data_IF_821435907327
#
_entry.id   IF_821435907327
#
_cell.length_a   1.000
_cell.length_b   1.000
_cell.length_c   1.000
_cell.angle_alpha   90.00
_cell.angle_beta   90.00
_cell.angle_gamma   90.00
#
_symmetry.space_group_name_H-M   'P 1'
#
loop_
_entity.id
_entity.type
_entity.pdbx_description
1 polymer ?
#
# COMPACT_ATOMS: atom_id res chain seq x y z
N UNK A 1 0.24 -34.59 -95.73
CA UNK A 1 -0.31 -35.97 -95.57
C UNK A 1 -0.98 -35.54 -94.31
N UNK A 2 -1.89 -35.47 -93.96
CA UNK A 2 -2.74 -35.43 -92.67
C UNK A 2 -3.47 -37.07 -92.40
N UNK A 3 -2.42 -37.49 -91.24
CA UNK A 3 -2.85 -38.48 -90.62
C UNK A 3 -4.13 -38.77 -90.23
N UNK A 4 -4.97 -38.98 -90.87
CA UNK A 4 -6.27 -39.56 -90.37
C UNK A 4 -6.09 -40.23 -88.58
N UNK A 5 -6.53 -39.11 -87.47
CA UNK A 5 -6.62 -39.73 -86.35
C UNK A 5 -8.29 -40.74 -86.51
N UNK A 6 -7.52 -42.35 -86.11
CA UNK A 6 -8.60 -43.27 -86.17
C UNK A 6 -9.46 -43.02 -84.83
N UNK A 7 -11.25 -42.51 -84.72
CA UNK A 7 -11.54 -42.47 -83.95
C UNK A 7 -11.81 -43.65 -82.93
N UNK A 8 -11.49 -43.26 -81.45
CA UNK A 8 -11.22 -44.55 -80.63
C UNK A 8 -12.72 -45.15 -80.78
N UNK A 9 -12.89 -46.46 -81.16
CA UNK A 9 -14.56 -47.41 -81.06
C UNK A 9 -14.94 -47.15 -79.79
N UNK A 10 -15.75 -46.37 -79.89
CA UNK A 10 -16.94 -45.99 -78.53
C UNK A 10 -17.12 -47.02 -77.99
N UNK A 11 -16.77 -47.54 -76.72
CA UNK A 11 -17.40 -48.89 -76.02
C UNK A 11 -19.11 -49.26 -75.83
N UNK A 12 -19.55 -49.77 -76.32
CA UNK A 12 -21.09 -49.98 -76.40
C UNK A 12 -21.89 -50.71 -74.36
N UNK A 13 -22.68 -50.54 -74.20
CA UNK A 13 -23.09 -51.01 -72.90
C UNK A 13 -22.20 -52.36 -72.73
N UNK A 14 -22.95 -53.25 -73.93
CA UNK A 14 -22.78 -54.96 -73.66
C UNK A 14 -20.97 -55.52 -73.62
N UNK A 15 -20.33 -54.59 -74.78
CA UNK A 15 -18.49 -55.07 -74.80
C UNK A 15 -18.08 -54.04 -73.38
N UNK A 16 -18.71 -53.47 -72.67
CA UNK A 16 -18.32 -53.06 -71.42
C UNK A 16 -18.37 -53.61 -70.74
N UNK A 17 -19.39 -54.65 -70.23
CA UNK A 17 -19.86 -55.25 -69.57
C UNK A 17 -19.01 -56.96 -70.02
N UNK A 18 -19.10 -57.25 -70.84
CA UNK A 18 -17.94 -58.15 -71.48
C UNK A 18 -16.63 -58.39 -70.66
N UNK A 19 -15.87 -56.87 -71.40
CA UNK A 19 -14.69 -56.81 -70.87
C UNK A 19 -14.30 -56.90 -69.44
N UNK A 20 -15.63 -56.32 -68.62
CA UNK A 20 -15.47 -56.59 -66.89
C UNK A 20 -15.43 -58.00 -66.65
N UNK A 21 -16.38 -58.90 -67.30
CA UNK A 21 -17.12 -60.36 -67.21
C UNK A 21 -15.40 -61.22 -67.69
N UNK A 22 -14.61 -60.45 -68.74
CA UNK A 22 -12.97 -61.51 -69.51
C UNK A 22 -12.11 -60.83 -68.11
N UNK A 23 -12.17 -60.21 -67.17
CA UNK A 23 -11.43 -59.51 -66.36
C UNK A 23 -11.55 -60.20 -64.90
N UNK A 24 -12.62 -60.32 -64.66
CA UNK A 24 -13.00 -60.56 -63.18
C UNK A 24 -13.58 -61.67 -62.72
N UNK A 25 -14.69 -62.14 -63.89
CA UNK A 25 -15.00 -63.45 -64.03
C UNK A 25 -16.89 -62.55 -63.72
N UNK A 26 -17.74 -63.80 -64.21
CA UNK A 26 -19.00 -63.41 -64.30
C UNK A 26 -19.64 -63.07 -63.12
N UNK A 27 -19.01 -63.87 -61.75
CA UNK A 27 -19.62 -64.00 -60.49
C UNK A 27 -19.04 -63.00 -59.31
N UNK A 28 -18.20 -61.66 -59.66
CA UNK A 28 -17.69 -60.69 -59.28
C UNK A 28 -18.58 -59.74 -58.79
N UNK A 29 -18.89 -59.36 -59.76
CA UNK A 29 -19.80 -58.17 -60.19
C UNK A 29 -21.38 -58.68 -61.06
N UNK A 30 -22.05 -57.54 -60.04
CA UNK A 30 -23.42 -57.20 -60.58
C UNK A 30 -23.56 -56.02 -61.29
N UNK A 31 -24.06 -55.97 -62.61
CA UNK A 31 -24.33 -55.07 -63.51
C UNK A 31 -25.90 -54.58 -63.91
N UNK A 32 -26.78 -55.06 -63.46
CA UNK A 32 -28.18 -55.18 -63.69
C UNK A 32 -28.49 -53.57 -63.54
N UNK A 33 -27.78 -52.90 -62.67
CA UNK A 33 -28.39 -51.68 -62.50
C UNK A 33 -27.28 -50.65 -63.01
N UNK A 34 -26.70 -51.25 -64.47
CA UNK A 34 -25.55 -50.47 -64.66
C UNK A 34 -25.79 -49.70 -65.93
N UNK A 35 -25.59 -48.44 -65.99
CA UNK A 35 -26.26 -47.34 -67.36
C UNK A 35 -24.08 -47.63 -67.71
N UNK A 36 -23.88 -47.99 -69.29
CA UNK A 36 -22.80 -46.99 -69.66
C UNK A 36 -22.82 -45.78 -70.86
N UNK A 37 -22.83 -45.24 -70.72
CA UNK A 37 -22.86 -43.37 -71.19
C UNK A 37 -21.38 -43.56 -72.06
N UNK A 38 -20.28 -43.29 -71.13
CA UNK A 38 -18.67 -43.27 -72.06
C UNK A 38 -18.28 -43.32 -71.00
N UNK A 39 -16.57 -43.49 -71.49
CA UNK A 39 -15.67 -43.91 -70.51
C UNK A 39 -14.75 -42.96 -69.49
N UNK A 40 -15.12 -41.55 -69.62
CA UNK A 40 -15.09 -40.42 -68.45
C UNK A 40 -16.57 -40.60 -67.61
N UNK A 41 -17.61 -41.05 -68.04
CA UNK A 41 -19.07 -40.93 -67.02
C UNK A 41 -18.68 -42.10 -66.17
N UNK A 42 -18.91 -41.78 -64.97
CA UNK A 42 -19.32 -43.05 -63.80
C UNK A 42 -20.16 -43.98 -64.01
N UNK A 43 -20.14 -44.93 -63.66
CA UNK A 43 -20.96 -46.25 -63.99
C UNK A 43 -21.23 -46.68 -62.22
N UNK A 44 -22.87 -47.35 -62.23
CA UNK A 44 -23.05 -47.65 -60.37
C UNK A 44 -22.56 -49.18 -61.05
N UNK A 45 -21.91 -49.81 -60.13
CA UNK A 45 -21.18 -51.34 -59.72
C UNK A 45 -21.38 -51.83 -58.16
N UNK A 46 -22.49 -53.26 -58.34
CA UNK A 46 -22.37 -53.58 -57.19
C UNK A 46 -21.57 -55.14 -57.38
N UNK A 47 -20.92 -54.96 -55.68
CA UNK A 47 -20.27 -56.43 -55.63
C UNK A 47 -20.73 -57.61 -55.07
N UNK A 48 -21.14 -58.90 -55.83
CA UNK A 48 -22.07 -59.86 -55.35
C UNK A 48 -21.44 -60.73 -54.14
N UNK A 49 -19.70 -60.54 -53.66
CA UNK A 49 -19.43 -60.96 -52.42
C UNK A 49 -19.78 -60.39 -51.38
N UNK A 50 -19.94 -58.87 -51.35
CA UNK A 50 -19.78 -58.01 -50.01
C UNK A 50 -20.88 -57.47 -50.22
N UNK A 51 -21.88 -57.25 -51.13
CA UNK A 51 -23.08 -56.48 -51.46
C UNK A 51 -22.69 -54.81 -51.90
N UNK A 52 -21.43 -54.20 -51.55
CA UNK A 52 -20.96 -52.84 -51.79
C UNK A 52 -21.37 -52.56 -53.29
N UNK A 53 -22.18 -51.68 -53.13
CA UNK A 53 -22.40 -50.46 -54.21
C UNK A 53 -21.90 -49.17 -54.76
N UNK A 54 -21.27 -49.07 -55.72
CA UNK A 54 -20.00 -47.65 -55.64
C UNK A 54 -20.22 -47.54 -57.14
N UNK A 55 -20.27 -46.05 -57.33
CA UNK A 55 -19.78 -45.21 -58.40
C UNK A 55 -18.47 -45.42 -58.86
N UNK A 56 -17.75 -45.54 -59.99
CA UNK A 56 -16.53 -46.12 -60.49
C UNK A 56 -16.35 -45.75 -61.79
N UNK A 57 -14.97 -45.02 -62.27
CA UNK A 57 -15.08 -44.68 -63.99
C UNK A 57 -14.82 -45.92 -64.61
N UNK A 58 -15.67 -46.58 -65.88
CA UNK A 58 -15.46 -47.42 -66.23
C UNK A 58 -13.90 -47.84 -66.59
N UNK A 59 -12.93 -47.14 -66.79
CA UNK A 59 -11.70 -47.28 -67.21
C UNK A 59 -10.58 -47.82 -65.66
N UNK A 60 -11.28 -47.08 -64.67
CA UNK A 60 -10.79 -47.16 -63.20
C UNK A 60 -11.40 -48.92 -62.68
N UNK A 61 -12.13 -48.76 -62.69
CA UNK A 61 -12.94 -50.34 -62.70
C UNK A 61 -12.06 -51.41 -63.11
N UNK A 62 -11.76 -51.54 -64.53
CA UNK A 62 -11.29 -52.19 -64.84
C UNK A 62 -9.62 -51.89 -65.29
N UNK A 63 -9.13 -51.31 -64.53
CA UNK A 63 -7.67 -51.27 -63.94
C UNK A 63 -7.65 -51.78 -62.41
N UNK A 64 -8.74 -51.61 -61.79
CA UNK A 64 -8.54 -51.84 -60.19
C UNK A 64 -8.54 -53.25 -60.06
N UNK A 65 -8.33 -53.52 -58.76
CA UNK A 65 -8.02 -54.91 -58.24
C UNK A 65 -9.11 -56.01 -57.97
N UNK A 66 -9.96 -55.29 -58.04
CA UNK A 66 -11.57 -55.47 -57.69
C UNK A 66 -12.33 -54.58 -56.47
N UNK A 67 -13.26 -55.26 -56.24
CA UNK A 67 -13.90 -54.42 -55.05
C UNK A 67 -13.36 -53.87 -53.85
N UNK A 68 -13.54 -52.03 -53.67
CA UNK A 68 -12.49 -51.39 -52.39
C UNK A 68 -13.03 -51.75 -51.35
N UNK A 69 -14.11 -52.46 -51.23
CA UNK A 69 -14.80 -52.69 -49.94
C UNK A 69 -13.81 -54.06 -49.07
N UNK A 70 -13.99 -55.27 -50.41
CA UNK A 70 -13.15 -56.14 -49.91
C UNK A 70 -11.68 -56.35 -50.14
N UNK A 71 -10.87 -55.40 -50.59
CA UNK A 71 -9.40 -55.10 -50.51
C UNK A 71 -9.51 -54.09 -49.64
N UNK A 72 -10.03 -53.56 -48.82
CA UNK A 72 -9.42 -52.85 -47.73
C UNK A 72 -10.02 -53.86 -46.57
N UNK A 73 -10.67 -54.74 -45.99
CA UNK A 73 -10.93 -56.12 -45.24
C UNK A 73 -10.05 -57.07 -45.60
N UNK A 74 -9.82 -57.15 -46.70
CA UNK A 74 -8.65 -58.29 -46.63
C UNK A 74 -7.04 -57.69 -45.97
N UNK A 75 -6.77 -56.49 -46.41
CA UNK A 75 -5.82 -55.17 -46.09
C UNK A 75 -6.12 -55.46 -44.19
N UNK A 76 -7.07 -55.24 -43.86
CA UNK A 76 -7.14 -55.00 -42.16
C UNK A 76 -7.13 -56.37 -41.73
N UNK A 77 -7.40 -57.49 -42.12
CA UNK A 77 -7.25 -59.11 -42.19
C UNK A 77 -5.90 -59.40 -41.86
N UNK A 78 -5.22 -58.97 -42.87
CA UNK A 78 -3.85 -59.31 -43.09
C UNK A 78 -2.84 -58.36 -42.00
N UNK A 79 -3.38 -57.55 -41.12
CA UNK A 79 -2.33 -56.40 -40.63
C UNK A 79 -3.05 -57.14 -39.21
N UNK A 80 -3.89 -57.88 -38.70
CA UNK A 80 -4.09 -58.21 -37.44
C UNK A 80 -3.35 -59.38 -36.69
N UNK A 81 -2.56 -58.92 -36.03
CA UNK A 81 -1.33 -59.43 -35.13
C UNK A 81 -2.04 -60.11 -34.08
N UNK A 82 -1.63 -61.60 -33.84
CA UNK A 82 -2.34 -62.36 -32.64
C UNK A 82 -1.57 -62.34 -31.36
N UNK A 83 -2.02 -62.26 -30.62
CA UNK A 83 -1.69 -61.99 -28.90
C UNK A 83 -0.16 -62.67 -28.89
N UNK A 84 0.16 -64.14 -29.42
CA UNK A 84 1.01 -64.47 -28.95
C UNK A 84 2.10 -64.13 -30.18
N UNK A 85 1.92 -63.20 -31.39
CA UNK A 85 2.79 -62.58 -31.92
C UNK A 85 3.16 -61.53 -31.61
N UNK A 86 2.29 -60.76 -30.68
CA UNK A 86 2.39 -59.70 -29.82
C UNK A 86 3.80 -59.85 -28.72
N UNK A 87 3.52 -60.40 -27.83
CA UNK A 87 4.31 -61.32 -27.27
C UNK A 87 5.85 -61.42 -27.39
N UNK A 88 6.06 -62.11 -28.40
CA UNK A 88 6.69 -62.66 -29.19
C UNK A 88 8.05 -61.19 -29.80
N UNK A 89 6.80 -60.45 -30.12
CA UNK A 89 7.93 -59.22 -30.87
C UNK A 89 8.29 -58.45 -29.40
N UNK A 90 7.47 -58.32 -28.67
CA UNK A 90 7.35 -57.58 -27.54
C UNK A 90 8.72 -57.94 -26.69
N UNK A 91 9.13 -59.26 -26.49
CA UNK A 91 9.66 -59.84 -25.61
C UNK A 91 11.70 -59.79 -26.89
N UNK A 92 11.43 -59.53 -27.90
CA UNK A 92 12.64 -59.41 -29.03
C UNK A 92 13.32 -57.71 -28.53
N UNK A 93 12.13 -56.69 -28.25
CA UNK A 93 12.24 -55.69 -28.62
C UNK A 93 12.79 -55.22 -27.09
N UNK A 94 12.49 -55.54 -26.18
CA UNK A 94 12.67 -55.15 -24.54
C UNK A 94 13.62 -56.15 -23.91
N UNK A 95 13.98 -57.42 -24.80
CA UNK A 95 15.14 -58.50 -24.26
C UNK A 95 14.46 -59.13 -23.31
N UNK A 96 12.91 -59.23 -23.42
CA UNK A 96 12.35 -59.88 -22.36
C UNK A 96 12.59 -59.43 -20.69
N UNK A 97 12.42 -57.96 -20.65
CA UNK A 97 12.39 -56.94 -19.28
C UNK A 97 11.41 -57.66 -18.55
N UNK A 98 10.24 -57.59 -19.58
CA UNK A 98 8.87 -57.50 -18.77
C UNK A 98 7.83 -58.57 -18.58
N UNK A 99 6.94 -58.57 -18.10
CA UNK A 99 5.56 -59.57 -17.57
C UNK A 99 4.30 -58.96 -18.65
N UNK A 100 4.15 -60.27 -19.86
CA UNK A 100 2.62 -60.16 -20.48
C UNK A 100 1.51 -60.83 -19.73
N UNK A 101 1.88 -61.48 -18.23
CA UNK A 101 0.47 -62.33 -18.18
C UNK A 101 -0.55 -62.12 -18.04
N UNK A 102 -0.74 -60.36 -17.68
CA UNK A 102 -1.94 -59.43 -17.57
C UNK A 102 -2.34 -59.11 -19.07
N UNK A 103 -1.84 -59.20 -20.00
CA UNK A 103 -2.03 -58.62 -21.45
C UNK A 103 -3.51 -59.18 -22.31
N UNK A 104 -4.42 -58.40 -22.19
CA UNK A 104 -5.52 -58.83 -23.20
C UNK A 104 -5.54 -57.73 -24.75
N UNK A 105 -4.98 -58.67 -25.66
CA UNK A 105 -4.95 -57.89 -26.68
C UNK A 105 -5.98 -57.76 -27.79
N UNK A 106 -6.33 -56.57 -27.96
CA UNK A 106 -7.56 -56.23 -29.04
C UNK A 106 -6.93 -56.19 -30.36
N UNK A 107 -6.28 -54.95 -30.04
CA UNK A 107 -5.24 -53.71 -31.44
C UNK A 107 -4.50 -53.03 -31.00
N UNK A 108 -3.65 -52.24 -31.58
CA UNK A 108 -2.46 -51.94 -31.73
C UNK A 108 -2.66 -50.22 -30.89
N UNK A 109 -3.49 -50.26 -30.64
CA UNK A 109 -3.97 -48.81 -29.98
C UNK A 109 -4.93 -48.49 -29.04
N UNK A 110 -5.45 -49.89 -28.55
CA UNK A 110 -5.55 -50.43 -27.06
C UNK A 110 -4.80 -50.33 -25.96
N UNK A 111 -4.74 -49.56 -24.77
CA UNK A 111 -3.88 -49.65 -23.73
C UNK A 111 -4.12 -50.99 -23.26
N UNK A 112 -2.96 -51.43 -22.99
CA UNK A 112 -2.19 -53.02 -22.12
C UNK A 112 -2.07 -53.08 -21.05
N UNK A 113 -2.23 -53.61 -19.99
CA UNK A 113 -1.13 -53.43 -19.11
C UNK A 113 -0.15 -54.59 -18.96
N UNK A 114 1.37 -54.38 -18.85
CA UNK A 114 2.26 -54.81 -18.84
C UNK A 114 3.09 -54.64 -17.73
N UNK A 115 3.70 -55.66 -16.97
CA UNK A 115 3.95 -56.10 -15.48
C UNK A 115 5.83 -55.55 -16.20
N UNK A 116 6.43 -54.52 -14.94
CA UNK A 116 7.84 -54.62 -15.08
C UNK A 116 7.76 -54.77 -13.87
N UNK A 117 9.32 -55.71 -13.65
CA UNK A 117 9.80 -56.54 -12.38
C UNK A 117 10.17 -55.22 -11.36
N UNK A 118 10.67 -54.22 -11.80
CA UNK A 118 11.74 -53.48 -10.61
C UNK A 118 10.18 -52.76 -10.27
N UNK A 119 9.00 -51.68 -10.98
CA UNK A 119 8.31 -51.21 -10.78
C UNK A 119 6.70 -51.47 -10.39
N UNK A 120 6.23 -52.51 -11.03
CA UNK A 120 4.93 -53.36 -11.16
C UNK A 120 4.42 -52.87 -12.77
N UNK A 121 2.67 -53.22 -12.11
CA UNK A 121 1.88 -53.04 -13.60
C UNK A 121 1.89 -51.58 -14.48
N UNK A 122 2.17 -51.50 -15.45
CA UNK A 122 2.08 -50.23 -16.18
C UNK A 122 1.41 -50.14 -17.32
N UNK A 123 0.23 -49.04 -17.55
CA UNK A 123 -0.58 -48.89 -18.97
C UNK A 123 -0.19 -48.44 -19.94
N UNK A 124 0.47 -49.32 -21.58
CA UNK A 124 0.89 -49.02 -22.52
C UNK A 124 0.13 -49.06 -23.58
N UNK A 125 0.28 -48.68 -24.49
CA UNK A 125 -0.29 -49.50 -26.24
C UNK A 125 0.62 -50.14 -27.15
N UNK A 126 0.47 -51.38 -27.36
CA UNK A 126 1.01 -51.85 -27.96
C UNK A 126 1.98 -51.69 -29.38
N UNK A 127 1.52 -50.42 -29.47
CA UNK A 127 1.68 -49.78 -30.86
C UNK A 127 3.10 -48.75 -29.99
N UNK A 128 3.04 -48.30 -29.06
CA UNK A 128 4.15 -47.10 -27.97
C UNK A 128 4.88 -48.47 -28.02
N UNK A 129 4.89 -49.16 -27.20
CA UNK A 129 5.57 -50.35 -26.31
C UNK A 129 6.36 -51.02 -27.79
N UNK A 130 6.12 -51.64 -28.88
CA UNK A 130 6.82 -51.99 -29.82
C UNK A 130 7.41 -51.12 -30.64
N UNK A 131 6.90 -50.30 -30.88
CA UNK A 131 7.18 -49.37 -32.71
C UNK A 131 8.10 -48.01 -32.23
N UNK A 132 7.49 -47.62 -30.82
CA UNK A 132 8.46 -46.32 -30.25
C UNK A 132 9.35 -46.82 -29.32
N UNK A 133 9.30 -48.31 -28.96
CA UNK A 133 10.03 -48.63 -27.62
C UNK A 133 10.30 -48.07 -26.94
N UNK A 134 8.66 -47.61 -26.01
CA UNK A 134 8.82 -47.34 -24.93
C UNK A 134 8.58 -47.74 -23.87
N UNK A 135 9.32 -48.45 -22.78
CA UNK A 135 9.21 -49.32 -21.83
C UNK A 135 8.51 -48.54 -20.13
N UNK A 136 8.74 -48.82 -19.37
CA UNK A 136 8.52 -48.70 -18.11
C UNK A 136 8.67 -47.48 -17.68
N UNK A 137 8.04 -45.88 -17.42
CA UNK A 137 8.09 -44.88 -17.03
C UNK A 137 8.89 -44.52 -16.35
N UNK A 138 8.63 -45.40 -14.83
CA UNK A 138 9.89 -45.00 -13.78
C UNK A 138 11.14 -45.70 -14.29
N UNK A 139 11.32 -47.07 -15.04
CA UNK A 139 12.76 -46.68 -15.16
C UNK A 139 13.30 -45.99 -16.23
N UNK A 140 12.65 -45.59 -16.99
CA UNK A 140 12.83 -44.40 -17.94
C UNK A 140 13.19 -42.81 -17.03
N UNK A 141 12.77 -42.37 -16.12
CA UNK A 141 12.75 -41.43 -15.07
C UNK A 141 14.39 -42.20 -14.50
N UNK A 142 14.12 -43.26 -13.84
CA UNK A 142 15.48 -43.69 -13.07
C UNK A 142 16.52 -43.65 -13.84
N UNK A 143 16.98 -44.12 -15.23
CA UNK A 143 17.47 -43.76 -15.86
C UNK A 143 18.13 -42.55 -16.51
N UNK A 144 17.26 -41.26 -16.80
CA UNK A 144 17.55 -40.01 -16.76
C UNK A 144 18.12 -39.92 -15.41
N UNK A 145 17.49 -39.97 -14.16
CA UNK A 145 18.22 -39.54 -12.88
C UNK A 145 19.80 -40.08 -12.42
N UNK A 146 20.16 -40.99 -12.96
CA UNK A 146 21.26 -41.36 -12.68
C UNK A 146 22.36 -40.97 -14.11
N UNK A 147 21.78 -40.68 -14.97
CA UNK A 147 22.67 -39.83 -16.23
C UNK A 147 22.60 -38.32 -15.71
N UNK A 148 21.89 -37.91 -15.22
CA UNK A 148 22.02 -36.52 -14.25
C UNK A 148 22.67 -36.58 -13.29
N UNK A 149 22.77 -37.24 -12.25
CA UNK A 149 23.31 -37.24 -10.86
C UNK A 149 24.68 -37.34 -11.28
N UNK A 150 25.08 -35.88 -10.98
CA UNK A 150 26.68 -35.35 -11.22
C UNK A 150 27.46 -36.00 -9.90
N UNK A 151 28.80 -36.24 -9.99
CA UNK A 151 29.13 -37.27 -9.34
C UNK A 151 30.14 -36.23 -8.08
N UNK A 152 30.73 -36.97 -7.12
CA UNK A 152 31.47 -36.04 -6.65
C UNK A 152 32.91 -35.30 -7.53
N UNK A 153 33.48 -35.93 -7.78
CA UNK A 153 34.37 -35.96 -8.76
C UNK A 153 34.26 -34.58 -9.56
N UNK A 154 33.32 -34.48 -10.06
CA UNK A 154 32.68 -33.80 -11.08
C UNK A 154 31.92 -32.39 -10.58
N UNK A 155 31.71 -32.48 -8.98
CA UNK A 155 31.28 -31.26 -8.46
C UNK A 155 32.74 -30.69 -8.23
N UNK A 156 33.96 -31.33 -7.74
CA UNK A 156 34.89 -30.40 -6.95
C UNK A 156 36.06 -29.77 -8.45
N UNK A 157 36.00 -30.72 -9.54
CA UNK A 157 36.23 -30.17 -10.66
C UNK A 157 35.53 -29.21 -11.20
N UNK A 158 34.21 -29.04 -11.29
CA UNK A 158 33.34 -26.97 -11.90
C UNK A 158 33.53 -26.17 -10.48
N UNK A 159 33.52 -26.95 -9.54
CA UNK A 159 34.16 -25.64 -8.25
C UNK A 159 35.52 -25.40 -8.79
N UNK A 160 36.32 -26.08 -8.95
CA UNK A 160 37.64 -25.72 -9.26
C UNK A 160 37.55 -24.74 -10.04
N UNK A 161 36.85 -24.85 -11.50
CA UNK A 161 36.84 -24.08 -12.86
C UNK A 161 36.47 -22.58 -12.45
N UNK A 162 35.59 -22.39 -11.27
CA UNK A 162 35.26 -21.62 -11.15
C UNK A 162 36.10 -20.46 -10.09
N UNK A 163 36.95 -21.21 -8.60
CA UNK A 163 37.18 -20.91 -7.78
C UNK A 163 38.33 -20.97 -7.85
N UNK A 164 38.77 -21.78 -8.96
CA UNK A 164 40.84 -22.44 -8.55
C UNK A 164 41.01 -23.19 -7.08
N UNK A 165 42.33 -23.08 -6.93
CA UNK A 165 42.52 -23.05 -5.08
C UNK A 165 42.12 -22.79 -4.33
N UNK A 166 41.16 -21.67 -4.55
CA UNK A 166 40.34 -20.65 -3.50
C UNK A 166 40.13 -21.93 -2.01
N UNK A 167 39.23 -22.28 -2.57
CA UNK A 167 38.38 -23.67 -1.21
C UNK A 167 38.76 -25.13 -1.21
N UNK A 168 39.14 -25.52 -0.46
CA UNK A 168 39.59 -26.94 0.08
C UNK A 168 38.37 -27.86 0.31
N UNK A 169 38.27 -29.01 -0.42
CA UNK A 169 36.70 -30.11 -0.65
C UNK A 169 37.05 -31.44 -0.06
N UNK A 170 37.89 -31.65 1.49
CA UNK A 170 38.87 -32.87 1.29
C UNK A 170 37.46 -33.23 2.21
N UNK A 171 36.33 -32.57 2.96
CA UNK A 171 35.35 -32.94 3.74
C UNK A 171 33.90 -32.99 2.55
N UNK A 172 34.21 -33.14 2.06
CA UNK A 172 32.61 -32.96 0.83
C UNK A 172 31.87 -34.39 0.88
N UNK A 173 31.24 -34.72 1.19
CA UNK A 173 30.51 -35.56 1.16
C UNK A 173 29.09 -35.22 -0.17
N UNK A 174 29.38 -35.33 -1.37
CA UNK A 174 28.50 -35.12 -2.01
C UNK A 174 27.05 -36.31 -2.44
N UNK A 175 26.15 -35.68 -1.78
CA UNK A 175 24.79 -36.37 -2.23
C UNK A 175 24.00 -35.79 -3.54
N UNK A 176 23.68 -35.28 -3.52
CA UNK A 176 22.90 -34.31 -4.62
C UNK A 176 23.17 -32.84 -4.74
N UNK A 177 22.34 -32.08 -5.44
CA UNK A 177 22.49 -30.00 -5.96
C UNK A 177 21.94 -29.79 -4.81
N UNK A 178 21.20 -29.95 -3.85
CA UNK A 178 20.40 -29.75 -2.88
C UNK A 178 20.86 -29.78 -1.66
N UNK A 179 21.63 -31.18 -1.24
CA UNK A 179 22.47 -31.16 -0.32
C UNK A 179 23.55 -30.59 0.03
N UNK A 180 23.47 -29.80 1.55
CA UNK A 180 24.60 -28.88 1.63
C UNK A 180 25.57 -30.05 1.75
N UNK A 181 26.88 -29.56 1.35
CA UNK A 181 28.18 -29.82 1.70
C UNK A 181 29.56 -29.20 2.64
N UNK A 182 30.07 -29.69 3.35
CA UNK A 182 31.21 -28.87 4.41
C UNK A 182 32.23 -28.30 3.20
N UNK A 183 32.46 -27.09 2.94
CA UNK A 183 33.67 -26.41 1.83
C UNK A 183 34.62 -25.92 2.92
N UNK A 184 35.41 -26.05 2.88
CA UNK A 184 36.74 -25.27 3.73
C UNK A 184 37.15 -24.16 2.57
N UNK A 185 37.09 -22.49 3.80
CA UNK A 185 37.45 -21.12 3.41
C UNK A 185 38.93 -21.23 3.74
N UNK A 186 40.19 -20.77 3.17
CA UNK A 186 41.62 -21.23 4.32
C UNK A 186 41.22 -19.72 5.08
N UNK A 187 40.61 -18.72 5.06
CA UNK A 187 40.22 -17.62 5.68
C UNK A 187 39.63 -17.74 6.93
N UNK A 188 38.45 -18.36 6.52
CA UNK A 188 37.03 -18.61 7.41
C UNK A 188 36.87 -20.02 7.88
N UNK A 189 37.24 -20.89 7.73
CA UNK A 189 36.96 -22.11 8.04
C UNK A 189 36.04 -22.91 7.00
N UNK A 190 35.79 -23.97 7.99
CA UNK A 190 34.72 -24.82 7.43
C UNK A 190 33.16 -24.12 7.26
N UNK A 191 32.61 -23.96 6.12
CA UNK A 191 31.12 -23.58 6.21
C UNK A 191 30.82 -24.41 5.28
N UNK A 192 29.16 -24.54 5.12
CA UNK A 192 28.11 -25.61 4.64
C UNK A 192 27.60 -24.40 3.62
N UNK A 193 27.21 -25.34 2.40
CA UNK A 193 26.32 -24.55 1.38
C UNK A 193 26.21 -25.75 0.26
N UNK A 194 25.21 -25.56 -0.55
CA UNK A 194 24.87 -26.80 -1.19
C UNK A 194 25.67 -26.52 -2.99
N UNK A 195 26.03 -27.20 -3.15
CA UNK A 195 26.58 -27.20 -4.66
C UNK A 195 25.93 -26.39 -5.61
N UNK A 196 24.75 -26.54 -6.14
CA UNK A 196 23.95 -25.58 -6.67
C UNK A 196 24.64 -23.80 -6.91
N UNK A 197 24.69 -23.61 -5.23
CA UNK A 197 24.24 -22.38 -5.00
C UNK A 197 26.00 -21.57 -4.71
N UNK A 198 26.93 -22.88 -4.34
CA UNK A 198 28.22 -23.01 -4.60
C UNK A 198 28.95 -22.28 -6.38
N UNK A 199 28.50 -23.51 -7.09
CA UNK A 199 28.88 -23.37 -8.69
C UNK A 199 28.09 -22.25 -9.39
N UNK A 200 27.19 -21.52 -8.45
CA UNK A 200 26.64 -20.44 -9.36
C UNK A 200 27.41 -18.91 -8.55
N UNK A 201 28.61 -19.14 -8.11
CA UNK A 201 29.49 -17.85 -7.85
C UNK A 201 29.32 -17.64 -6.21
N UNK A 202 28.56 -17.93 -5.19
CA UNK A 202 28.01 -17.27 -3.93
C UNK A 202 29.34 -17.34 -2.88
N UNK A 203 29.66 -18.87 -3.33
CA UNK A 203 31.16 -18.69 -2.32
C UNK A 203 31.17 -18.99 -0.83
N UNK A 204 32.40 -18.38 -0.19
CA UNK A 204 32.20 -18.05 1.41
C UNK A 204 31.45 -16.81 2.07
N UNK A 205 30.31 -17.67 2.56
CA UNK A 205 29.47 -16.09 3.11
C UNK A 205 30.38 -15.15 3.61
N UNK A 206 31.64 -15.58 4.65
CA UNK A 206 32.28 -14.42 5.17
C UNK A 206 32.85 -13.66 4.41
N UNK A 207 33.97 -14.32 3.57
CA UNK A 207 34.37 -13.71 2.19
C UNK A 207 33.39 -12.29 1.68
N UNK A 208 32.29 -13.18 0.92
CA UNK A 208 31.48 -12.38 0.63
C UNK A 208 30.66 -11.27 1.43
N UNK A 209 31.14 -10.57 2.55
CA UNK A 209 30.44 -9.67 3.46
C UNK A 209 31.63 -9.29 3.45
N UNK A 210 32.56 -9.49 3.53
CA UNK A 210 34.06 -8.82 4.35
C UNK A 210 33.99 -7.18 2.96
N UNK A 211 33.86 -8.01 1.29
CA UNK A 211 34.04 -7.70 0.21
C UNK A 211 33.01 -6.65 -0.02
N UNK A 212 31.78 -7.14 0.49
CA UNK A 212 30.70 -5.77 0.44
C UNK A 212 31.05 -5.45 1.26
N UNK A 213 31.20 -5.48 2.68
CA UNK A 213 31.85 -4.02 3.27
C UNK A 213 32.67 -3.02 2.95
N UNK A 214 33.51 -3.50 2.28
CA UNK A 214 34.84 -2.87 1.61
C UNK A 214 34.20 -1.67 0.83
N UNK A 215 33.33 -2.69 -0.20
CA UNK A 215 33.09 -1.77 -1.58
C UNK A 215 31.94 -0.70 -0.97
N UNK A 216 31.41 -0.74 0.15
CA UNK A 216 30.26 0.09 1.55
C UNK A 216 30.94 1.03 2.42
N UNK A 217 32.07 0.76 2.47
CA UNK A 217 32.90 1.83 3.40
C UNK A 217 33.96 2.63 2.17
N UNK A 218 33.16 4.42 2.02
CA UNK A 218 33.39 5.12 1.51
C UNK A 218 34.61 6.08 1.99
N UNK A 219 35.73 6.46 1.11
CA UNK A 219 37.02 7.13 1.47
C UNK A 219 36.94 8.31 2.27
N UNK A 220 38.20 8.74 2.90
CA UNK A 220 37.59 10.37 3.86
C UNK A 220 37.70 11.23 2.56
N UNK A 221 37.98 11.14 1.31
CA UNK A 221 38.08 12.00 0.33
C UNK A 221 36.57 11.81 -0.20
N UNK A 222 36.11 10.95 -0.39
CA UNK A 222 34.73 10.58 -1.09
C UNK A 222 33.48 11.30 0.00
N UNK A 223 33.94 11.20 1.46
CA UNK A 223 33.47 12.03 2.90
C UNK A 223 33.32 13.34 2.28
N UNK A 224 34.46 14.13 1.85
CA UNK A 224 35.02 15.05 1.85
C UNK A 224 33.64 15.89 0.41
N UNK A 225 33.98 15.28 -0.16
CA UNK A 225 33.39 15.91 -1.45
C UNK A 225 31.85 15.69 -1.54
N UNK A 226 30.98 14.52 -0.99
CA UNK A 226 29.55 14.43 -0.39
C UNK A 226 29.36 16.02 0.63
N UNK A 227 30.47 15.94 1.39
CA UNK A 227 29.71 17.12 2.47
C UNK A 227 29.79 18.33 1.92
N UNK A 228 30.72 18.46 0.80
CA UNK A 228 30.83 19.94 0.11
C UNK A 228 29.84 19.76 -1.01
N UNK A 229 29.11 19.11 -1.43
CA UNK A 229 28.18 18.94 -2.52
C UNK A 229 26.95 19.48 -1.40
N UNK A 230 26.83 19.18 -0.13
CA UNK A 230 25.55 19.25 0.62
C UNK A 230 25.84 20.68 1.32
N UNK A 231 26.84 20.81 1.60
CA UNK A 231 27.02 22.46 2.33
C UNK A 231 27.82 23.24 1.63
N UNK A 232 28.35 23.03 0.63
CA UNK A 232 29.22 23.79 -0.28
C UNK A 232 30.58 24.26 0.60
N UNK A 233 30.92 25.49 0.08
CA UNK A 233 32.28 25.57 1.44
C UNK A 233 32.01 26.44 2.52
N UNK A 234 31.31 25.83 3.24
CA UNK A 234 30.47 26.24 4.60
C UNK A 234 31.47 26.12 5.44
N UNK A 235 32.03 24.98 5.39
CA UNK A 235 32.97 23.88 6.56
C UNK A 235 34.27 23.64 6.32
N UNK A 236 35.06 23.67 7.32
CA UNK A 236 36.56 23.20 6.76
C UNK A 236 36.92 21.60 7.37
N UNK A 237 37.06 20.51 6.61
CA UNK A 237 37.44 19.11 6.84
C UNK A 237 38.68 18.99 7.06
N UNK A 238 39.68 19.85 7.43
CA UNK A 238 41.24 19.30 7.49
C UNK A 238 41.54 18.44 8.37
N UNK A 239 40.55 18.55 9.55
CA UNK A 239 40.19 17.30 10.66
C UNK A 239 39.51 16.54 10.78
N UNK A 240 39.16 16.42 9.68
CA UNK A 240 38.31 14.87 9.13
C UNK A 240 39.31 13.97 9.19
N UNK A 241 38.78 12.90 10.25
CA UNK A 241 39.00 11.59 9.96
C UNK A 241 37.87 10.68 9.80
N UNK A 242 37.68 9.60 8.87
CA UNK A 242 36.62 9.48 9.04
C UNK A 242 36.88 7.64 8.37
N UNK A 243 36.12 7.24 9.14
CA UNK A 243 36.15 5.77 9.67
C UNK A 243 35.32 4.70 8.75
N UNK A 244 33.93 5.29 9.35
CA UNK A 244 32.45 5.12 9.01
C UNK A 244 31.31 5.75 9.06
N UNK A 245 29.84 5.45 8.73
CA UNK A 245 28.91 6.29 8.41
C UNK A 245 28.47 6.52 9.76
N UNK A 246 28.11 5.82 10.89
CA UNK A 246 28.37 5.70 12.19
C UNK A 246 29.20 6.29 13.08
N UNK A 247 30.65 7.15 12.46
CA UNK A 247 31.61 6.95 13.27
C UNK A 247 31.57 8.88 13.97
N UNK A 248 31.87 9.85 14.94
CA UNK A 248 31.68 10.55 14.81
C UNK A 248 33.20 11.51 13.57
N UNK A 249 32.67 12.47 13.08
CA UNK A 249 33.97 13.07 12.48
C UNK A 249 33.80 14.55 13.17
N UNK A 250 35.22 15.58 13.09
CA UNK A 250 35.63 16.65 13.53
C UNK A 250 35.60 17.81 12.91
N UNK A 251 34.45 18.73 12.78
CA UNK A 251 34.36 19.40 11.53
C UNK A 251 34.56 20.80 12.29
N UNK A 252 35.46 21.63 10.75
CA UNK A 252 35.33 23.06 11.66
C UNK A 252 34.01 23.97 11.29
N UNK A 253 33.30 24.68 11.76
CA UNK A 253 32.84 26.05 11.64
C UNK A 253 33.30 26.92 11.57
N UNK A 254 33.42 27.89 10.28
CA UNK A 254 33.88 28.94 10.68
C UNK A 254 33.76 30.20 11.53
N UNK A 255 32.42 30.16 12.02
CA UNK A 255 31.47 31.03 13.20
C UNK A 255 31.99 30.67 14.38
N UNK A 256 31.99 29.20 14.61
CA UNK A 256 31.64 28.75 16.09
C UNK A 256 32.94 27.49 16.43
N UNK A 257 34.19 27.21 15.68
CA UNK A 257 34.76 26.71 15.81
C UNK A 257 34.57 24.97 15.20
N UNK A 258 35.49 24.25 16.15
CA UNK A 258 35.20 22.62 16.14
C UNK A 258 33.77 22.31 16.75
N UNK A 259 33.34 21.09 16.20
CA UNK A 259 32.12 20.31 16.25
C UNK A 259 32.34 19.03 15.79
N UNK A 260 31.42 18.33 16.71
CA UNK A 260 31.49 16.78 16.37
C UNK A 260 30.19 16.17 15.76
N UNK A 261 30.46 15.39 15.05
CA UNK A 261 29.10 14.91 14.47
C UNK A 261 29.12 13.60 13.65
N UNK A 262 27.86 13.01 13.63
CA UNK A 262 27.83 11.68 12.83
C UNK A 262 27.76 12.06 11.38
N UNK A 263 28.92 11.33 10.98
CA UNK A 263 29.36 11.62 9.33
C UNK A 263 28.08 11.14 8.55
N UNK A 264 27.17 10.69 8.65
CA UNK A 264 25.82 10.08 7.87
C UNK A 264 25.08 11.12 8.09
N UNK A 265 25.08 12.00 9.13
CA UNK A 265 24.32 12.47 9.66
C UNK A 265 24.48 14.46 8.90
N UNK A 266 25.75 14.19 9.18
CA UNK A 266 26.11 15.83 8.54
C UNK A 266 26.01 15.79 6.50
N UNK A 267 25.90 14.57 5.97
CA UNK A 267 25.44 14.40 4.54
C UNK A 267 24.00 14.78 4.33
N UNK A 268 23.26 14.14 5.51
CA UNK A 268 22.24 14.93 5.40
C UNK A 268 21.62 16.38 5.15
N UNK A 269 22.60 17.00 5.25
CA UNK A 269 22.21 18.32 5.37
C UNK A 269 22.57 18.97 7.17
N UNK A 270 22.76 18.11 8.05
CA UNK A 270 22.78 18.69 9.61
C UNK A 270 23.92 19.28 9.64
N UNK A 271 24.10 20.82 10.12
CA UNK A 271 25.46 21.54 9.97
C UNK A 271 25.92 22.21 11.47
N UNK A 272 26.71 22.86 11.67
CA UNK A 272 27.00 23.30 13.18
C UNK A 272 25.54 23.84 13.92
N UNK A 273 25.49 22.92 15.03
CA UNK A 273 24.21 23.23 16.03
C UNK A 273 24.83 24.61 16.22
N UNK A 274 25.37 25.30 16.88
CA UNK A 274 24.93 26.63 17.22
C UNK A 274 24.72 27.50 15.71
N UNK A 275 25.04 27.48 14.99
CA UNK A 275 24.82 27.99 13.77
C UNK A 275 23.18 27.56 13.37
N UNK A 276 22.64 26.68 13.70
CA UNK A 276 21.21 26.57 13.95
C UNK A 276 20.54 26.75 14.78
N UNK A 277 21.11 27.26 15.71
CA UNK A 277 20.22 28.07 17.05
C UNK A 277 20.26 29.54 16.72
N UNK A 278 21.15 30.24 16.50
CA UNK A 278 21.22 31.60 15.74
C UNK A 278 20.20 32.03 15.01
N UNK A 279 20.18 31.16 13.70
CA UNK A 279 19.39 30.98 12.80
C UNK A 279 17.67 31.21 13.62
N UNK A 280 17.30 30.11 14.51
CA UNK A 280 16.08 29.91 14.91
C UNK A 280 16.01 31.59 15.79
N UNK A 281 16.90 31.87 16.95
CA UNK A 281 16.24 32.92 17.70
C UNK A 281 16.02 33.96 16.88
N UNK A 282 16.84 34.40 15.29
CA UNK A 282 16.79 35.55 14.58
C UNK A 282 15.39 35.06 14.18
N UNK A 283 14.73 34.10 13.64
CA UNK A 283 13.33 33.86 13.02
C UNK A 283 12.73 34.19 13.90
N UNK A 284 12.87 34.10 15.32
CA UNK A 284 12.12 34.17 16.62
C UNK A 284 11.23 35.86 16.85
N UNK A 285 12.98 36.39 16.63
CA UNK A 285 12.98 37.92 16.88
C UNK A 285 11.42 38.88 15.59
N UNK A 286 12.35 38.61 14.32
CA UNK A 286 11.82 38.77 13.49
C UNK A 286 10.09 38.20 12.65
N UNK A 287 9.74 37.19 13.41
CA UNK A 287 8.19 37.22 14.06
C UNK A 287 7.63 37.64 14.80
N UNK A 288 8.62 37.87 16.04
CA UNK A 288 8.02 38.78 17.08
C UNK A 288 7.51 40.34 16.34
N UNK A 289 8.67 41.03 15.88
CA UNK A 289 8.00 42.36 15.26
C UNK A 289 7.08 42.49 14.44
N UNK A 290 7.20 41.43 13.15
CA UNK A 290 6.36 41.32 12.21
C UNK A 290 4.38 40.93 12.93
N UNK A 291 4.74 40.10 13.58
CA UNK A 291 3.52 40.51 14.66
C UNK A 291 2.71 41.71 15.34
N UNK A 292 3.80 42.47 15.96
CA UNK A 292 3.60 43.38 16.69
C UNK A 292 3.19 44.40 15.58
N UNK A 293 3.86 44.68 14.96
CA UNK A 293 3.02 45.85 13.57
C UNK A 293 2.14 45.33 12.77
N UNK A 294 1.91 44.14 12.68
CA UNK A 294 0.32 44.01 12.33
C UNK A 294 -0.71 44.28 13.27
N UNK A 295 -0.11 43.69 14.50
CA UNK A 295 -1.34 43.93 16.03
C UNK A 295 -1.63 45.73 15.79
N UNK A 296 -0.15 46.54 15.57
CA UNK A 296 -0.74 47.97 15.81
C UNK A 296 -1.49 48.30 14.49
N UNK A 297 -1.55 48.02 13.51
CA UNK A 297 -2.03 48.02 11.75
C UNK A 297 -4.01 48.11 12.73
N UNK A 298 -4.73 46.84 13.09
CA UNK A 298 -5.59 46.56 13.44
C UNK A 298 -5.99 47.26 14.67
N UNK A 299 -5.43 47.43 15.48
CA UNK A 299 -5.76 47.89 17.20
C UNK A 299 -5.59 48.97 17.13
N UNK A 300 -4.59 50.00 16.32
CA UNK A 300 -3.79 50.84 17.03
C UNK A 300 -3.36 51.25 18.40
N UNK A 301 -3.31 51.89 19.12
CA UNK A 301 -2.69 52.14 20.39
C UNK A 301 -3.39 51.71 21.67
N UNK A 302 -4.67 50.70 20.79
CA UNK A 302 -5.45 50.05 22.00
C UNK A 302 -4.88 48.95 22.97
N UNK A 303 -3.47 48.15 22.85
CA UNK A 303 -2.80 47.47 23.58
C UNK A 303 -1.50 47.96 23.81
N UNK A 304 -1.04 47.15 24.67
CA UNK A 304 0.91 47.30 24.80
C UNK A 304 1.23 45.43 24.73
N UNK A 305 2.61 45.79 24.02
CA UNK A 305 2.92 44.20 23.61
C UNK A 305 4.21 44.02 24.30
N UNK A 306 4.54 44.78 25.31
CA UNK A 306 5.97 44.61 26.14
C UNK A 306 6.22 43.27 26.48
N UNK A 307 4.98 42.61 27.22
CA UNK A 307 5.40 41.14 27.46
C UNK A 307 4.97 40.21 26.99
N UNK A 308 4.98 40.34 25.65
CA UNK A 308 5.08 39.53 24.28
C UNK A 308 6.43 38.42 24.21
N UNK A 309 6.02 36.83 24.36
CA UNK A 309 7.03 36.35 23.99
C UNK A 309 6.07 35.32 22.22
N UNK A 310 6.96 35.76 21.95
CA UNK A 310 6.22 35.16 20.20
C UNK A 310 7.28 33.81 20.61
N UNK A 311 6.27 32.76 20.26
CA UNK A 311 6.61 31.58 19.67
C UNK A 311 5.88 31.24 18.28
N UNK A 312 5.21 31.10 18.17
CA UNK A 312 4.31 30.73 16.73
C UNK A 312 2.91 31.59 16.72
N UNK A 313 1.86 31.23 15.75
CA UNK A 313 0.83 31.98 15.47
C UNK A 313 -0.16 31.31 16.71
N UNK A 314 -0.54 30.27 17.22
CA UNK A 314 -0.96 29.86 17.70
C UNK A 314 -0.80 29.70 19.26
N UNK A 315 -0.18 29.73 20.04
CA UNK A 315 0.42 29.86 21.22
C UNK A 315 -0.07 31.47 22.19
N UNK A 316 -0.76 31.01 22.70
CA UNK A 316 -1.49 32.09 23.68
C UNK A 316 -0.12 33.36 24.57
N UNK A 317 -0.26 34.54 24.12
CA UNK A 317 1.24 35.71 24.27
C UNK A 317 -0.41 36.71 25.33
N UNK A 318 0.87 37.11 26.16
CA UNK A 318 0.37 38.01 27.25
C UNK A 318 0.26 39.43 26.82
N UNK A 319 -0.91 40.17 26.14
CA UNK A 319 -1.52 41.28 26.33
C UNK A 319 -1.53 41.96 27.18
N UNK A 320 -1.72 43.35 26.94
CA UNK A 320 -1.76 44.65 27.76
C UNK A 320 -3.23 45.13 27.58
N UNK A 321 -3.97 45.30 27.73
CA UNK A 321 -4.87 46.26 27.13
C UNK A 321 -4.60 47.35 28.09
N UNK A 322 -4.77 48.82 27.33
CA UNK A 322 -4.42 50.01 28.09
C UNK A 322 -5.42 50.59 28.38
N UNK A 323 -7.00 50.28 28.07
CA UNK A 323 -8.11 50.55 28.55
C UNK A 323 -8.67 50.07 29.57
N UNK A 324 -8.27 48.96 30.04
CA UNK A 324 -9.23 48.15 31.10
C UNK A 324 -7.66 48.17 31.98
N UNK A 325 -6.14 48.20 32.24
CA UNK A 325 -4.98 47.67 32.13
C UNK A 325 -4.53 46.94 32.98
N UNK A 326 -5.23 45.80 32.63
CA UNK A 326 -5.43 44.37 32.88
C UNK A 326 -4.77 43.47 31.41
N UNK A 327 -4.18 42.19 32.10
CA UNK A 327 -3.38 41.37 31.26
C UNK A 327 -3.89 40.42 30.85
N UNK A 328 -4.50 39.68 29.82
CA UNK A 328 -4.74 38.72 29.17
C UNK A 328 -3.91 37.87 28.82
N UNK A 329 -4.52 36.61 28.10
CA UNK A 329 -3.76 35.89 26.87
C UNK A 329 -4.70 35.34 26.18
N UNK A 330 -4.15 35.60 24.83
CA UNK A 330 -4.81 35.66 23.02
C UNK A 330 -3.47 34.76 22.60
N UNK A 331 -4.52 33.97 20.85
CA UNK A 331 -2.97 33.91 20.24
C UNK A 331 -2.96 35.09 19.37
N UNK A 332 -1.49 35.04 18.98
CA UNK A 332 -1.38 35.88 17.83
C UNK A 332 -2.56 36.07 16.73
N UNK A 333 -2.85 34.15 15.89
CA UNK A 333 -3.77 34.51 15.28
C UNK A 333 -5.28 35.21 15.54
N UNK A 334 -5.73 34.91 16.82
CA UNK A 334 -6.90 35.60 17.09
C UNK A 334 -6.76 37.13 17.47
N UNK A 335 -5.47 37.54 17.88
CA UNK A 335 -5.58 38.77 17.85
C UNK A 335 -5.44 39.85 16.54
N UNK A 336 -5.22 39.44 15.92
CA UNK A 336 -4.82 39.39 14.23
C UNK A 336 -5.99 39.16 13.75
N UNK A 337 -6.96 38.27 13.91
CA UNK A 337 -8.60 38.73 13.23
C UNK A 337 -9.24 39.72 13.82
N UNK A 338 -8.90 40.60 14.94
CA UNK A 338 -9.76 41.63 15.29
C UNK A 338 -10.34 41.12 16.94
N UNK A 339 -9.84 40.33 17.49
CA UNK A 339 -10.38 39.47 18.87
C UNK A 339 -10.02 41.07 19.74
N UNK A 340 -10.89 41.55 20.82
CA UNK A 340 -10.43 42.59 21.27
C UNK A 340 -10.33 41.90 23.16
N UNK A 341 -9.90 42.65 24.29
CA UNK A 341 -10.07 42.19 25.22
C UNK A 341 -11.16 41.59 25.91
N UNK A 342 -11.37 40.60 26.47
CA UNK A 342 -12.17 39.59 27.28
C UNK A 342 -13.01 40.21 28.19
N UNK A 343 -12.39 41.16 29.02
CA UNK A 343 -12.85 42.07 29.91
C UNK A 343 -13.58 43.11 29.40
N UNK A 344 -13.37 43.58 28.40
CA UNK A 344 -14.00 44.78 27.74
C UNK A 344 -15.09 44.48 27.18
N UNK A 345 -15.44 43.26 26.73
CA UNK A 345 -16.61 42.77 25.63
C UNK A 345 -17.69 42.11 26.53
N UNK A 346 -17.46 42.25 27.62
CA UNK A 346 -18.60 41.02 28.32
C UNK A 346 -19.89 41.71 28.96
N UNK A 347 -20.35 42.81 28.77
CA UNK A 347 -21.81 43.24 29.17
C UNK A 347 -22.48 43.81 28.14
N UNK A 348 -23.64 43.50 28.04
CA UNK A 348 -24.64 44.33 26.90
C UNK A 348 -25.29 45.03 27.30
N UNK A 349 -24.12 46.27 27.58
CA UNK A 349 -24.15 47.78 28.39
C UNK A 349 -23.23 48.26 26.92
N UNK A 350 -24.17 49.10 25.99
CA UNK A 350 -23.35 50.45 25.30
C UNK A 350 -23.13 51.42 26.47
N UNK A 351 -21.98 51.12 26.29
CA UNK A 351 -21.36 52.81 27.41
C UNK A 351 -21.54 54.20 27.39
N UNK A 352 -21.47 54.09 25.49
CA UNK A 352 -21.78 55.58 24.78
C UNK A 352 -23.00 56.10 25.33
N UNK A 353 -24.35 55.22 25.57
CA UNK A 353 -25.52 55.64 25.40
C UNK A 353 -25.86 56.04 27.03
N UNK A 354 -26.72 56.77 27.08
CA UNK A 354 -27.65 56.67 28.52
C UNK A 354 -27.91 55.78 29.43
N UNK A 355 -27.38 55.72 30.53
CA UNK A 355 -27.47 54.47 31.16
C UNK A 355 -28.15 54.54 32.81
N UNK A 356 -28.76 53.81 33.05
CA UNK A 356 -28.87 54.05 34.35
C UNK A 356 -28.87 52.66 35.59
N UNK A 357 -28.09 53.61 36.60
CA UNK A 357 -27.99 53.35 37.95
C UNK A 357 -29.02 52.62 38.82
N UNK A 358 -29.59 51.58 39.15
CA UNK A 358 -30.47 51.12 39.76
C UNK A 358 -29.81 50.42 41.05
N UNK A 359 -30.70 50.63 42.41
CA UNK A 359 -30.45 50.18 43.86
C UNK A 359 -31.70 49.30 43.68
N UNK A 360 -31.67 48.01 43.91
CA UNK A 360 -33.17 46.97 44.47
C UNK A 360 -33.22 46.16 45.65
N UNK A 361 -33.98 45.84 45.93
CA UNK A 361 -34.56 45.42 46.90
C UNK A 361 -35.01 43.84 46.12
N UNK A 362 -34.02 42.87 47.06
CA UNK A 362 -34.76 41.01 46.56
C UNK A 362 -34.91 40.49 47.64
N UNK A 363 -36.07 40.21 48.29
CA UNK A 363 -36.16 39.11 49.09
C UNK A 363 -36.22 37.63 48.54
N UNK A 364 -35.37 36.91 49.43
CA UNK A 364 -35.22 35.56 49.16
C UNK A 364 -35.62 34.78 51.12
N UNK A 365 -35.85 33.95 50.85
CA UNK A 365 -36.05 33.22 52.41
C UNK A 365 -36.11 34.15 53.59
N UNK A 366 -37.30 34.68 53.60
CA UNK A 366 -37.72 35.79 54.32
C UNK A 366 -36.51 36.47 55.51
N UNK A 367 -35.31 37.18 54.12
CA UNK A 367 -34.56 37.79 54.23
C UNK A 367 -34.27 38.58 53.00
N UNK A 368 -33.76 39.80 53.55
CA UNK A 368 -33.83 41.38 52.30
C UNK A 368 -31.99 40.83 51.94
N UNK A 369 -31.96 40.99 50.77
CA UNK A 369 -30.83 41.53 50.29
C UNK A 369 -30.92 42.79 48.79
N UNK A 370 -29.79 43.37 49.19
CA UNK A 370 -29.78 44.98 48.01
C UNK A 370 -28.58 44.60 46.90
N UNK A 371 -29.54 44.92 45.79
CA UNK A 371 -28.26 44.82 44.45
C UNK A 371 -28.41 46.14 43.93
N UNK A 372 -27.28 46.41 43.09
CA UNK A 372 -26.52 47.35 42.51
C UNK A 372 -26.27 47.02 41.23
N UNK A 373 -26.72 47.70 40.36
CA UNK A 373 -26.30 47.58 39.08
C UNK A 373 -26.64 48.80 37.61
N UNK A 374 -25.90 48.21 37.10
CA UNK A 374 -26.45 49.50 35.81
C UNK A 374 -26.76 49.21 34.41
N UNK A 375 -27.67 49.81 33.92
CA UNK A 375 -28.29 49.25 32.52
C UNK A 375 -28.60 50.21 31.68
N UNK A 376 -28.53 50.05 30.26
CA UNK A 376 -29.53 51.58 29.32
C UNK A 376 -30.60 51.04 29.20
N UNK A 377 -31.27 49.88 29.23
CA UNK A 377 -33.18 50.12 29.42
C UNK A 377 -33.85 50.55 30.89
N UNK A 378 -35.02 51.59 30.30
CA UNK A 378 -35.36 52.21 30.80
C UNK A 378 -36.33 51.66 31.88
N UNK A 379 -36.77 50.18 31.73
CA UNK A 379 -37.76 49.56 32.14
C UNK A 379 -36.27 48.55 33.25
N UNK A 380 -36.51 48.28 34.89
CA UNK A 380 -35.20 47.63 35.25
C UNK A 380 -35.70 46.27 35.51
N UNK A 381 -37.26 46.05 35.62
CA UNK A 381 -37.99 44.57 35.69
C UNK A 381 -37.82 43.71 34.43
N UNK A 382 -37.47 44.09 33.49
CA UNK A 382 -36.91 43.59 32.10
C UNK A 382 -35.64 43.01 32.13
N UNK A 383 -34.74 43.36 32.67
CA UNK A 383 -33.30 42.91 32.81
C UNK A 383 -33.46 41.03 33.89
N UNK A 384 -34.29 40.95 34.49
CA UNK A 384 -34.65 39.64 35.71
C UNK A 384 -35.58 39.07 34.78
N UNK A 385 -35.54 37.77 35.53
CA UNK A 385 -36.60 36.60 34.66
C UNK A 385 -37.79 36.97 35.39
N UNK A 386 -38.75 36.39 34.42
CA UNK A 386 -40.07 36.93 35.40
C UNK A 386 -39.70 36.27 37.15
N UNK A 387 -39.41 35.41 37.46
CA UNK A 387 -39.86 34.52 38.66
C UNK A 387 -38.71 35.49 39.38
N UNK A 388 -37.56 36.13 39.35
CA UNK A 388 -37.04 37.28 40.20
C UNK A 388 -37.78 38.21 40.32
N UNK A 389 -38.76 38.85 38.99
CA UNK A 389 -39.44 40.36 39.45
C UNK A 389 -40.37 39.76 40.51
N UNK A 390 -40.64 39.33 40.75
CA UNK A 390 -41.86 38.50 41.88
C UNK A 390 -41.33 39.00 43.20
N UNK A 391 -39.74 38.90 43.45
CA UNK A 391 -39.21 39.37 44.51
C UNK A 391 -38.28 40.40 44.57
N UNK A 392 -38.21 41.27 43.86
CA UNK A 392 -37.34 42.21 43.63
C UNK A 392 -38.43 43.76 43.48
N UNK A 393 -38.30 44.42 44.86
CA UNK A 393 -38.43 46.26 44.67
C UNK A 393 -37.72 46.90 44.52
N UNK A 394 -37.75 47.73 43.19
CA UNK A 394 -37.16 49.14 43.18
C UNK A 394 -36.93 50.12 43.89
N UNK A 395 -35.74 50.26 44.77
CA UNK A 395 -35.71 51.28 45.40
C UNK A 395 -35.42 52.36 45.18
N UNK A 396 -34.25 52.43 44.40
CA UNK A 396 -33.85 53.91 43.64
C UNK A 396 -33.20 53.60 42.18
N UNK A 397 -33.40 54.55 41.52
CA UNK A 397 -32.90 54.93 39.90
C UNK A 397 -32.02 56.19 39.75
N UNK A 398 -31.11 55.96 39.39
CA UNK A 398 -30.15 57.24 38.74
C UNK A 398 -29.96 57.35 37.21
N UNK A 399 -30.01 58.20 36.59
CA UNK A 399 -29.98 58.62 35.66
C UNK A 399 -28.69 59.28 35.11
N UNK A 400 -27.74 58.80 34.00
CA UNK A 400 -26.61 59.27 33.59
C UNK A 400 -27.03 59.01 32.47
N UNK A 401 -26.06 60.26 31.65
CA UNK A 401 -25.54 60.89 30.42
C UNK A 401 -24.98 60.13 29.66
N UNK A 402 -24.17 58.85 30.02
CA UNK A 402 -23.31 57.73 29.01
C UNK A 402 -23.40 56.49 30.55
N UNK A 403 -22.99 55.18 29.89
CA UNK A 403 -22.75 54.30 30.61
C UNK A 403 -21.50 54.23 31.69
N UNK A 404 -20.34 55.08 31.38
CA UNK A 404 -18.84 55.10 31.89
C UNK A 404 -19.20 56.00 33.25
N UNK A 405 -19.94 56.53 32.98
CA UNK A 405 -20.12 57.69 34.48
C UNK A 405 -21.23 56.90 35.23
N UNK A 406 -22.05 56.25 35.07
CA UNK A 406 -22.94 55.11 35.93
C UNK A 406 -22.04 53.57 35.85
N UNK A 407 -21.28 53.37 35.52
CA UNK A 407 -20.16 52.34 35.97
C UNK A 407 -19.14 53.11 36.95
N UNK A 408 -18.10 53.94 36.37
CA UNK A 408 -17.73 55.15 37.50
C UNK A 408 -18.28 54.85 39.09
N UNK A 409 -19.77 55.22 39.23
CA UNK A 409 -20.18 55.31 40.25
C UNK A 409 -20.81 54.25 40.93
N UNK A 410 -21.13 53.13 40.23
CA UNK A 410 -21.07 51.52 40.64
C UNK A 410 -19.71 51.04 41.30
N UNK A 411 -18.94 50.89 40.70
CA UNK A 411 -17.82 50.80 41.15
C UNK A 411 -16.94 51.34 42.27
N UNK A 412 -17.25 52.54 42.72
CA UNK A 412 -16.73 53.21 43.68
C UNK A 412 -17.86 52.58 45.18
N UNK A 413 -19.29 52.55 44.51
CA UNK A 413 -20.19 52.27 45.71
C UNK A 413 -19.50 50.46 46.05
N UNK A 414 -19.63 49.72 45.10
CA UNK A 414 -18.82 48.05 45.24
C UNK A 414 -17.81 48.36 46.27
N UNK A 415 -16.42 49.60 45.66
CA UNK A 415 -15.70 49.79 46.56
C UNK A 415 -15.75 49.91 48.07
N UNK A 416 -16.60 50.63 48.59
CA UNK A 416 -16.60 51.78 49.47
C UNK A 416 -17.30 50.81 50.78
N UNK A 417 -18.25 49.67 49.95
CA UNK A 417 -18.98 49.30 50.95
C UNK A 417 -18.60 47.76 50.77
N UNK A 418 -17.39 47.25 50.67
CA UNK A 418 -17.47 46.13 50.07
C UNK A 418 -17.31 45.26 50.84
N UNK A 419 -17.47 45.17 52.79
CA UNK A 419 -17.48 44.19 53.74
C UNK A 419 -18.79 43.77 53.72
N UNK A 420 -19.94 44.63 53.04
CA UNK A 420 -21.49 44.28 53.41
C UNK A 420 -21.78 43.61 52.25
N UNK A 421 -20.65 42.90 50.90
CA UNK A 421 -20.96 42.10 49.92
C UNK A 421 -21.69 41.03 50.40
N UNK A 422 -22.76 40.29 49.73
CA UNK A 422 -22.78 38.98 49.57
C UNK A 422 -21.80 37.54 49.19
N UNK A 423 -21.22 36.80 50.06
CA UNK A 423 -20.29 35.94 49.51
C UNK A 423 -20.82 34.83 50.52
N UNK A 424 -22.11 34.50 50.34
CA UNK A 424 -22.07 33.26 50.42
C UNK A 424 -22.46 31.77 48.91
N UNK A 425 -22.96 31.02 49.00
CA UNK A 425 -22.67 30.08 48.20
C UNK A 425 -23.79 29.78 47.35
N UNK A 426 -25.07 30.07 47.92
CA UNK A 426 -26.43 30.18 47.18
C UNK A 426 -26.56 31.30 46.67
N UNK A 427 -27.43 30.85 45.19
CA UNK A 427 -27.58 32.23 44.40
C UNK A 427 -28.85 32.71 44.94
N UNK A 428 -28.58 33.85 44.86
CA UNK A 428 -29.98 35.12 45.82
C UNK A 428 -30.77 34.92 44.19
N UNK A 429 -29.99 35.56 43.15
CA UNK A 429 -30.94 35.55 41.97
C UNK A 429 -30.65 34.36 40.80
N UNK A 430 -31.71 34.09 40.23
CA UNK A 430 -31.35 32.96 39.18
C UNK A 430 -31.11 33.50 37.83
N UNK A 431 -31.02 34.62 37.59
CA UNK A 431 -30.36 35.48 36.78
C UNK A 431 -28.58 35.67 37.41
N UNK A 432 -27.96 35.73 36.24
CA UNK A 432 -26.14 36.44 36.58
C UNK A 432 -26.33 37.79 37.14
N UNK A 433 -25.17 37.90 37.91
CA UNK A 433 -24.90 38.88 38.76
C UNK A 433 -24.94 38.95 40.24
N UNK A 434 -24.92 37.43 40.72
CA UNK A 434 -25.20 37.79 42.28
C UNK A 434 -23.97 38.28 43.42
N UNK A 435 -22.71 38.89 42.46
CA UNK A 435 -21.49 39.34 42.72
C UNK A 435 -21.36 40.94 43.10
N UNK A 436 -22.62 41.49 42.86
CA UNK A 436 -23.05 42.77 43.08
C UNK A 436 -24.48 43.31 44.51
N UNK A 437 -24.10 42.31 44.84
CA UNK A 437 -26.09 41.64 46.26
C UNK A 437 -24.74 42.13 47.18
N UNK A 438 -25.39 42.42 48.41
CA UNK A 438 -25.37 43.57 49.87
C UNK A 438 -26.63 42.65 50.88
N UNK A 439 -25.78 42.71 51.43
CA UNK A 439 -26.50 41.79 53.10
C UNK A 439 -27.28 42.13 53.62
N UNK A 440 -27.24 43.71 53.29
CA UNK A 440 -27.77 44.69 54.48
C UNK A 440 -28.29 45.93 53.54
N UNK A 441 -29.16 47.07 54.10
CA UNK A 441 -29.29 48.28 52.89
C UNK A 441 -27.87 49.56 53.26
N UNK A 442 -27.02 49.12 52.57
CA UNK A 442 -26.26 50.06 52.10
C UNK A 442 -26.63 51.75 52.41
N UNK A 443 -27.76 51.97 51.49
CA UNK A 443 -28.37 53.75 51.26
C UNK A 443 -29.55 53.61 52.16
N UNK A 444 -29.92 52.95 53.53
CA UNK A 444 -30.73 53.41 54.67
C UNK A 444 -32.09 53.85 53.86
N UNK A 445 -32.73 52.80 53.14
CA UNK A 445 -33.85 53.18 53.03
C UNK A 445 -35.28 53.57 53.32
N UNK A 446 -35.17 52.52 54.76
CA UNK A 446 -36.26 52.51 55.51
C UNK A 446 -36.57 53.36 57.01
N UNK A 447 -35.59 54.32 57.51
CA UNK A 447 -35.86 55.41 58.03
C UNK A 447 -36.59 56.24 57.18
N UNK A 448 -37.88 56.62 57.66
CA UNK A 448 -38.53 58.24 57.53
C UNK A 448 -38.03 58.65 58.00
N UNK A 449 -37.32 59.97 57.45
CA UNK A 449 -36.71 61.02 58.01
C UNK A 449 -34.93 60.91 58.26
N UNK A 450 -33.90 61.03 57.71
CA UNK A 450 -32.46 61.03 58.01
C UNK A 450 -31.40 60.99 56.94
N UNK A 451 -30.59 62.02 56.88
CA UNK A 451 -29.77 62.50 55.86
C UNK A 451 -30.11 61.73 54.39
N UNK A 452 -30.38 62.93 53.65
CA UNK A 452 -30.10 63.06 52.47
C UNK A 452 -28.34 62.85 51.49
N UNK A 453 -27.63 61.80 51.43
CA UNK A 453 -26.92 62.00 50.08
C UNK A 453 -27.55 62.60 48.78
N UNK A 454 -27.55 63.58 48.48
CA UNK A 454 -28.31 63.89 46.70
C UNK A 454 -26.75 64.08 46.30
N UNK A 455 -27.12 62.63 45.52
CA UNK A 455 -26.11 62.01 44.37
C UNK A 455 -25.97 63.19 43.48
N UNK A 456 -26.50 64.43 43.51
CA UNK A 456 -26.44 65.02 42.50
C UNK A 456 -25.78 66.64 42.76
N UNK A 457 -25.38 66.55 43.77
CA UNK A 457 -23.95 67.55 44.16
C UNK A 457 -23.08 67.04 43.36
N UNK A 458 -21.69 67.48 42.66
CA UNK A 458 -21.14 68.60 42.37
C UNK A 458 -21.25 68.11 40.26
N UNK A 459 -21.38 69.21 40.09
CA UNK A 459 -21.45 69.80 38.61
C UNK A 459 -20.69 71.38 38.97
N UNK A 460 -19.18 71.60 38.93
CA UNK A 460 -19.12 73.14 38.99
C UNK A 460 -17.61 72.52 38.55
#
# INVERSE_FOLDING_TARGET
>A
MKKKMKRKRELTQEEFIRRCIERFGNDIFDFSETVYVNSKTKVKVKCKKCGYVWEVLPYALLRSKGCKKCTIKRNSDKRKMSLEEFIKEATEVHKGKYDYSKVIYVNCDTPITVICPEHGEFQTTPYRHLRRKEGCPKCGIEKIRQKLSMTKEEFIQKAQKIYGNKYDYSLVEYKNNKTKVKIICPKHGIFEQTPNRHLSGQGCPKCALEERSKRQTMTREQFIEKAKKVHGNKYDYSLVEYEKAHSKVKIICPKHGIFEQLAYMHLQGNGCPKCAIERIKEKEKIGKEKFIEKAKRIHGNKYDYSLVKYVNKDTKVKIICKNCNRIFLQTPHNHLTGYGCPHCNKGGIDFTKPSFLYYIRIEHNNKDFYKIGITNKKDIYNRFKPEDQKKIKVIRVWKFENGYEALKEEQKILKEYKDFLYNGNEKILISNGNTEIFVKDILNSDREGGYYHDIRAHTA
#
